data_IF_832218614515
#
_entry.id   IF_832218614515
#
_cell.length_a   1.000
_cell.length_b   1.000
_cell.length_c   1.000
_cell.angle_alpha   90.00
_cell.angle_beta   90.00
_cell.angle_gamma   90.00
#
_symmetry.space_group_name_H-M   'P 1'
#
loop_
_entity.id
_entity.type
_entity.pdbx_description
1 polymer ?
#
# COMPACT_ATOMS: atom_id res chain seq x y z
N UNK A 1 -34.61 84.25 24.79
CA UNK A 1 -33.67 83.20 24.64
C UNK A 1 -32.70 83.17 25.08
N UNK A 2 -31.66 84.02 25.32
CA UNK A 2 -30.80 83.72 26.89
C UNK A 2 -30.54 82.80 27.49
N UNK A 3 -31.68 82.22 28.21
CA UNK A 3 -31.46 81.23 29.05
C UNK A 3 -31.36 79.56 28.05
N UNK A 4 -31.86 79.41 26.90
CA UNK A 4 -32.18 78.86 26.29
C UNK A 4 -30.18 78.41 25.67
N UNK A 5 -29.45 79.54 25.44
CA UNK A 5 -27.82 79.62 24.95
C UNK A 5 -27.28 78.74 26.50
N UNK A 6 -27.63 79.47 27.42
CA UNK A 6 -26.84 78.93 28.69
C UNK A 6 -26.88 77.61 29.27
N UNK A 7 -28.20 77.04 29.02
CA UNK A 7 -28.25 75.49 28.89
C UNK A 7 -27.65 74.51 28.04
N UNK A 8 -27.58 75.43 26.77
CA UNK A 8 -27.15 74.33 25.58
C UNK A 8 -25.45 74.54 26.08
N UNK A 9 -24.41 75.71 26.81
CA UNK A 9 -23.30 75.72 26.85
C UNK A 9 -22.51 74.78 27.90
N UNK A 10 -23.93 74.68 29.03
CA UNK A 10 -23.88 73.72 30.49
C UNK A 10 -24.10 72.35 29.95
N UNK A 11 -24.94 72.33 29.10
CA UNK A 11 -24.64 70.59 28.67
C UNK A 11 -23.42 70.32 27.51
N UNK A 12 -22.83 71.00 26.85
CA UNK A 12 -21.87 70.75 26.30
C UNK A 12 -20.57 70.69 26.87
N UNK A 13 -20.21 71.76 28.31
CA UNK A 13 -19.27 71.74 29.43
C UNK A 13 -19.70 70.34 30.07
N UNK A 14 -20.62 69.51 30.26
CA UNK A 14 -20.26 68.47 30.92
C UNK A 14 -20.34 66.95 30.04
N UNK A 15 -20.49 67.60 29.16
CA UNK A 15 -20.20 66.56 27.69
C UNK A 15 -18.64 66.42 27.50
N UNK A 16 -17.83 67.42 27.84
CA UNK A 16 -16.64 67.75 27.09
C UNK A 16 -15.75 67.22 29.02
N UNK A 17 -16.26 67.14 30.10
CA UNK A 17 -15.73 66.57 30.78
C UNK A 17 -15.65 65.12 31.02
N UNK A 18 -16.75 64.16 30.13
CA UNK A 18 -16.43 62.93 30.61
C UNK A 18 -15.61 62.25 29.60
N UNK A 19 -14.12 62.19 30.24
CA UNK A 19 -13.53 61.43 29.68
C UNK A 19 -13.78 59.92 29.74
N UNK A 20 -13.66 58.79 28.59
CA UNK A 20 -13.55 57.87 28.99
C UNK A 20 -12.55 57.32 29.69
N UNK A 21 -13.37 57.27 31.22
CA UNK A 21 -11.88 56.14 31.93
C UNK A 21 -11.08 55.86 31.11
N UNK A 22 -10.25 55.40 30.84
CA UNK A 22 -8.81 54.91 30.62
C UNK A 22 -8.70 53.48 31.28
N UNK A 23 -8.87 53.77 32.42
CA UNK A 23 -9.39 52.29 33.32
C UNK A 23 -10.50 51.21 32.79
N UNK A 24 -11.54 51.98 32.52
CA UNK A 24 -12.10 50.84 31.55
C UNK A 24 -11.76 50.20 30.43
N UNK A 25 -11.16 51.07 29.26
CA UNK A 25 -10.60 50.32 28.45
C UNK A 25 -9.20 49.67 29.02
N UNK A 26 -8.59 49.74 29.52
CA UNK A 26 -7.02 48.66 30.27
C UNK A 26 -7.64 47.44 30.75
N UNK A 27 -8.88 47.21 31.23
CA UNK A 27 -10.02 46.14 31.42
C UNK A 27 -10.23 45.36 30.73
N UNK A 28 -10.83 45.90 30.07
CA UNK A 28 -11.46 45.56 28.81
C UNK A 28 -10.24 44.97 27.64
N UNK A 29 -9.07 45.03 27.30
CA UNK A 29 -7.93 44.70 26.95
C UNK A 29 -7.65 43.65 27.21
N UNK A 30 -7.23 44.31 28.77
CA UNK A 30 -6.83 42.96 29.98
C UNK A 30 -7.52 41.70 29.67
N UNK A 31 -8.62 41.80 29.46
CA UNK A 31 -9.53 40.30 29.53
C UNK A 31 -9.73 39.75 28.31
N UNK A 32 -9.65 40.76 27.02
CA UNK A 32 -9.27 39.84 25.52
C UNK A 32 -8.30 39.28 25.74
N UNK A 33 -6.95 39.26 26.32
CA UNK A 33 -5.28 39.26 25.95
C UNK A 33 -5.40 37.72 27.16
N UNK A 34 -6.22 37.55 28.21
CA UNK A 34 -6.76 36.46 29.29
C UNK A 34 -7.20 35.29 28.43
N UNK A 35 -7.92 35.94 27.63
CA UNK A 35 -9.01 34.84 26.81
C UNK A 35 -8.13 33.84 25.66
N UNK A 36 -7.58 34.92 24.96
CA UNK A 36 -6.62 34.42 23.85
C UNK A 36 -5.68 33.66 24.50
N UNK A 37 -4.99 34.07 25.36
CA UNK A 37 -3.83 33.12 26.59
C UNK A 37 -4.29 31.64 26.73
N UNK A 38 -5.39 31.96 27.31
CA UNK A 38 -5.87 30.24 28.10
C UNK A 38 -6.78 29.78 26.11
N UNK A 39 -7.51 30.00 25.42
CA UNK A 39 -8.13 29.64 24.46
C UNK A 39 -6.82 28.98 23.40
N UNK A 40 -5.43 29.77 23.42
CA UNK A 40 -4.40 29.17 22.76
C UNK A 40 -3.61 28.10 23.06
N UNK A 41 -3.23 28.36 24.67
CA UNK A 41 -2.87 27.64 25.39
C UNK A 41 -3.66 25.81 25.45
N UNK A 42 -4.74 25.91 25.20
CA UNK A 42 -6.01 24.92 25.04
C UNK A 42 -5.39 24.59 24.04
N UNK A 43 -5.71 25.07 22.64
CA UNK A 43 -5.69 24.83 21.17
C UNK A 43 -3.99 23.93 21.25
N UNK A 44 -2.70 24.66 22.07
CA UNK A 44 -1.68 23.24 22.15
C UNK A 44 -1.87 22.03 22.50
N UNK A 45 -2.37 22.21 23.66
CA UNK A 45 -2.65 20.94 24.68
C UNK A 45 -3.66 19.88 23.41
N UNK A 46 -4.53 20.57 23.08
CA UNK A 46 -5.37 19.53 22.05
C UNK A 46 -4.27 18.91 21.27
N UNK A 47 -3.26 20.01 20.37
CA UNK A 47 -2.47 19.51 19.18
C UNK A 47 -1.69 18.67 19.96
N UNK A 48 -0.78 18.74 21.14
CA UNK A 48 -0.05 18.11 21.66
C UNK A 48 -0.40 16.39 21.86
N UNK A 49 -1.86 16.12 22.87
CA UNK A 49 -2.34 15.10 22.63
C UNK A 49 -2.87 14.56 21.61
N UNK A 50 -3.27 14.84 20.38
CA UNK A 50 -3.52 14.56 19.27
C UNK A 50 -1.78 13.69 18.62
N UNK A 51 -0.86 14.71 18.79
CA UNK A 51 0.47 14.33 18.57
C UNK A 51 0.58 12.99 19.21
N UNK A 52 0.84 13.05 20.13
CA UNK A 52 0.43 11.50 21.10
C UNK A 52 0.31 10.48 20.62
N UNK A 53 -1.12 10.69 20.59
CA UNK A 53 -2.06 9.39 19.41
C UNK A 53 -1.47 9.16 18.70
N UNK A 54 -1.41 10.08 17.46
CA UNK A 54 -0.26 9.76 16.36
C UNK A 54 1.11 9.08 16.38
N UNK A 55 1.74 9.19 17.68
CA UNK A 55 2.65 8.58 17.41
C UNK A 55 3.18 7.16 18.02
N UNK A 56 1.27 7.21 18.86
CA UNK A 56 1.40 5.53 18.96
C UNK A 56 1.06 4.79 17.91
N UNK A 57 0.23 5.22 16.77
CA UNK A 57 -0.37 4.69 15.70
C UNK A 57 0.93 4.44 15.02
N UNK A 58 2.20 5.42 14.61
CA UNK A 58 3.48 5.66 13.68
C UNK A 58 4.11 3.92 14.94
N UNK A 59 4.14 3.72 15.65
CA UNK A 59 4.72 2.56 16.56
C UNK A 59 3.56 0.86 16.15
N UNK A 60 2.41 1.34 16.02
CA UNK A 60 1.67 0.16 15.80
C UNK A 60 1.89 -0.53 14.37
N UNK A 61 1.68 0.37 13.22
CA UNK A 61 1.75 0.21 12.04
C UNK A 61 2.73 0.99 11.46
N UNK A 62 4.11 0.33 12.50
CA UNK A 62 5.37 0.23 11.39
C UNK A 62 6.34 -0.56 10.65
N UNK A 63 5.21 -1.62 10.29
CA UNK A 63 5.25 -2.28 8.84
C UNK A 63 4.47 -2.03 7.98
N UNK A 64 3.27 -0.80 7.65
CA UNK A 64 2.18 -0.64 6.59
C UNK A 64 3.17 1.02 6.06
N UNK A 65 3.48 0.84 5.05
CA UNK A 65 4.28 1.93 4.37
C UNK A 65 2.49 2.96 3.97
N UNK A 66 1.82 2.33 4.05
CA UNK A 66 0.75 3.00 3.71
C UNK A 66 -0.41 4.73 4.97
N UNK A 67 -0.28 3.22 5.85
CA UNK A 67 -0.37 3.96 6.96
C UNK A 67 0.48 4.67 7.73
N UNK A 68 1.72 5.05 7.56
CA UNK A 68 2.99 5.41 7.86
C UNK A 68 2.83 6.83 7.26
N UNK A 69 2.36 6.62 5.75
CA UNK A 69 2.09 8.27 4.66
C UNK A 69 0.90 9.16 5.24
N UNK A 70 -0.15 8.39 5.59
CA UNK A 70 -1.48 9.15 6.26
C UNK A 70 -1.19 9.89 7.41
N UNK A 71 -0.25 9.01 8.23
CA UNK A 71 -0.08 9.48 9.90
C UNK A 71 1.07 10.89 9.94
N UNK A 72 2.26 11.06 8.58
CA UNK A 72 2.92 11.86 8.05
C UNK A 72 2.41 13.15 8.27
N UNK A 73 1.17 12.64 6.78
CA UNK A 73 0.34 13.77 6.68
C UNK A 73 -0.69 14.73 7.77
N UNK A 74 -0.79 13.94 8.74
CA UNK A 74 -1.87 14.37 9.55
C UNK A 74 -0.93 15.48 10.76
N UNK A 75 0.52 14.80 11.06
CA UNK A 75 1.66 15.18 11.80
C UNK A 75 1.91 16.62 11.06
N UNK A 76 2.16 16.61 9.43
CA UNK A 76 2.39 18.21 8.99
C UNK A 76 0.96 18.87 9.20
N UNK A 77 0.27 18.73 9.18
CA UNK A 77 -1.20 19.39 9.29
C UNK A 77 -1.14 20.33 11.17
N UNK A 78 -0.53 19.23 11.89
CA UNK A 78 -0.66 19.70 13.41
C UNK A 78 0.56 20.39 13.71
N UNK A 79 1.65 20.84 13.15
CA UNK A 79 2.88 21.18 13.11
C UNK A 79 2.39 22.87 12.40
N UNK A 80 1.66 22.44 11.31
CA UNK A 80 1.15 24.25 10.62
C UNK A 80 0.53 24.33 11.76
N UNK A 81 -0.50 23.72 12.24
CA UNK A 81 -1.60 24.38 13.24
C UNK A 81 -0.63 24.92 14.78
N UNK A 82 0.16 24.15 14.82
CA UNK A 82 1.47 24.70 16.22
C UNK A 82 2.14 26.04 15.86
N UNK A 83 2.54 26.33 14.76
CA UNK A 83 3.18 27.94 14.01
C UNK A 83 1.90 28.84 14.07
N UNK A 84 0.50 28.47 13.84
CA UNK A 84 -0.38 29.29 13.49
C UNK A 84 -0.78 29.95 15.00
N UNK A 85 -0.95 28.91 16.13
CA UNK A 85 -0.96 29.71 17.59
C UNK A 85 0.05 30.29 17.95
N UNK A 86 1.27 30.36 18.04
CA UNK A 86 2.26 31.04 18.10
C UNK A 86 2.25 32.22 17.12
N UNK A 87 1.77 32.42 16.09
CA UNK A 87 1.56 33.12 15.24
C UNK A 87 0.03 34.43 15.74
N UNK A 88 -0.76 34.06 16.63
CA UNK A 88 -1.93 34.71 17.01
C UNK A 88 -1.26 35.73 18.02
N UNK A 89 0.03 35.27 18.81
CA UNK A 89 0.59 36.49 19.63
C UNK A 89 0.94 37.75 19.07
N UNK A 90 1.05 37.82 17.64
CA UNK A 90 2.20 38.55 17.35
C UNK A 90 1.98 40.10 17.27
N UNK A 91 0.53 40.09 17.12
CA UNK A 91 -0.09 41.35 17.10
C UNK A 91 -0.35 41.98 18.81
N UNK A 92 -0.39 41.31 19.41
CA UNK A 92 -0.45 41.53 20.93
C UNK A 92 0.70 41.60 21.69
N UNK A 93 2.07 40.77 21.34
CA UNK A 93 3.31 41.19 21.86
C UNK A 93 3.58 42.53 21.15
N UNK A 94 3.28 42.97 20.51
CA UNK A 94 4.11 44.26 19.91
C UNK A 94 3.18 45.31 20.82
N UNK A 95 1.55 45.15 20.64
CA UNK A 95 1.26 46.22 21.68
C UNK A 95 1.54 46.05 23.18
N UNK A 96 1.85 45.30 24.00
CA UNK A 96 2.26 44.71 25.16
C UNK A 96 3.74 45.61 25.14
N UNK A 97 4.95 45.45 24.31
CA UNK A 97 6.03 46.42 24.28
C UNK A 97 6.19 47.68 23.58
N UNK A 98 4.87 47.79 22.95
CA UNK A 98 4.67 49.44 22.86
C UNK A 98 4.38 50.01 23.99
N UNK A 99 3.30 49.36 24.73
CA UNK A 99 3.20 50.44 26.05
C UNK A 99 4.24 49.69 27.34
N UNK A 100 4.81 49.42 27.38
CA UNK A 100 6.15 49.20 28.44
C UNK A 100 6.95 49.73 28.00
N UNK A 101 7.22 50.42 26.43
CA UNK A 101 7.73 51.45 26.17
C UNK A 101 7.66 53.18 26.66
N UNK A 102 6.14 53.15 26.35
CA UNK A 102 5.57 54.20 26.67
C UNK A 102 5.69 54.85 28.05
N UNK A 103 5.25 53.84 29.39
CA UNK A 103 5.63 53.85 30.41
C UNK A 103 7.08 53.84 30.80
N UNK A 104 8.34 53.67 30.07
CA UNK A 104 9.57 53.79 29.96
C UNK A 104 9.89 53.24 31.20
N UNK A 105 11.39 53.11 31.43
CA UNK A 105 12.79 52.55 32.40
C UNK A 105 11.86 52.84 33.98
N UNK A 106 11.95 51.76 34.81
CA UNK A 106 11.79 52.11 36.49
C UNK A 106 12.84 53.49 36.92
N UNK A 107 12.33 54.13 38.05
CA UNK A 107 13.34 55.00 38.34
C UNK A 107 14.45 54.38 39.18
N UNK A 108 15.58 55.15 38.80
CA UNK A 108 17.04 54.64 39.52
C UNK A 108 17.01 54.67 40.59
N UNK A 109 17.99 53.82 41.34
CA UNK A 109 17.66 53.92 42.80
C UNK A 109 18.42 55.66 43.57
N UNK A 110 17.66 56.33 44.31
CA UNK A 110 17.21 57.67 44.99
C UNK A 110 16.64 58.10 44.11
N UNK A 111 15.63 58.24 43.03
CA UNK A 111 15.01 59.12 42.54
C UNK A 111 13.47 58.64 42.73
N UNK A 112 12.63 59.81 43.49
CA UNK A 112 11.26 59.91 43.80
C UNK A 112 10.11 58.67 43.87
N UNK A 113 10.02 57.77 44.34
CA UNK A 113 9.15 56.40 43.78
C UNK A 113 8.10 56.62 43.12
N UNK A 114 7.79 56.00 41.58
CA UNK A 114 6.91 56.33 40.85
C UNK A 114 5.72 55.83 41.50
N UNK A 115 4.01 56.70 40.95
CA UNK A 115 3.00 56.02 41.44
C UNK A 115 2.57 54.76 41.12
N UNK A 116 2.44 54.08 42.44
CA UNK A 116 1.97 52.42 42.34
C UNK A 116 0.89 51.75 41.48
N UNK A 117 0.43 53.25 40.12
CA UNK A 117 -0.29 52.23 39.16
C UNK A 117 0.13 52.02 38.55
N UNK A 118 1.64 52.95 38.02
CA UNK A 118 2.67 52.42 37.16
C UNK A 118 3.07 51.67 36.96
N UNK A 119 3.78 51.58 38.19
CA UNK A 119 4.69 50.16 38.75
C UNK A 119 3.41 48.57 38.64
N UNK A 120 1.99 48.99 38.97
CA UNK A 120 1.17 47.86 38.77
C UNK A 120 0.66 47.78 37.61
N UNK A 121 0.84 48.27 36.29
CA UNK A 121 0.94 48.27 35.17
C UNK A 121 2.00 47.61 34.55
N UNK A 122 3.17 48.00 34.79
CA UNK A 122 4.35 47.24 34.50
C UNK A 122 4.18 46.14 34.65
N UNK A 123 3.98 45.79 36.20
CA UNK A 123 4.25 44.22 36.40
C UNK A 123 3.34 43.54 35.97
N UNK A 124 2.12 43.90 35.85
CA UNK A 124 0.88 43.04 34.96
C UNK A 124 1.10 42.89 33.39
N UNK A 125 1.49 44.35 32.80
CA UNK A 125 2.32 43.84 31.59
C UNK A 125 3.43 42.86 31.39
N UNK A 126 4.25 43.02 32.35
CA UNK A 126 5.64 42.14 32.32
C UNK A 126 4.81 40.98 32.55
N UNK A 127 4.39 40.61 33.56
CA UNK A 127 3.21 39.34 34.03
C UNK A 127 2.97 38.46 32.85
N UNK A 128 1.98 39.45 31.81
CA UNK A 128 1.36 38.67 30.57
C UNK A 128 2.52 38.90 29.46
N UNK A 129 3.00 39.62 28.91
CA UNK A 129 4.23 38.68 28.27
C UNK A 129 5.33 37.47 28.65
N UNK A 130 5.50 37.51 29.71
CA UNK A 130 5.99 36.24 30.16
C UNK A 130 4.97 34.77 30.21
N UNK A 131 4.03 35.23 30.20
CA UNK A 131 2.74 33.90 29.70
C UNK A 131 2.67 33.39 28.78
N UNK A 132 2.52 34.58 27.76
CA UNK A 132 2.55 34.50 26.49
C UNK A 132 3.60 33.77 25.53
N UNK A 133 4.67 34.43 26.30
CA UNK A 133 6.43 33.64 25.77
C UNK A 133 5.96 31.67 26.33
N UNK A 134 5.47 31.64 27.08
CA UNK A 134 5.59 30.30 27.61
C UNK A 134 4.73 29.78 26.52
N UNK A 135 3.48 29.84 26.40
CA UNK A 135 2.66 29.86 25.16
C UNK A 135 2.84 29.11 23.65
N UNK A 136 3.86 30.85 23.10
CA UNK A 136 5.11 30.44 22.39
C UNK A 136 6.09 29.37 22.31
N UNK A 137 6.45 29.52 23.22
CA UNK A 137 7.98 28.19 23.48
C UNK A 137 7.08 27.04 23.43
N UNK A 138 6.02 26.54 24.02
CA UNK A 138 5.58 25.20 24.03
C UNK A 138 4.55 24.98 22.67
N UNK A 139 4.02 25.67 21.72
CA UNK A 139 3.98 25.81 20.68
C UNK A 139 4.82 25.27 19.25
N UNK A 140 6.35 26.04 19.96
CA UNK A 140 7.84 25.86 18.93
C UNK A 140 8.24 24.31 19.43
N UNK A 141 8.16 23.89 20.67
CA UNK A 141 8.83 22.89 21.33
C UNK A 141 7.73 21.88 20.44
N UNK A 142 6.70 21.80 20.71
CA UNK A 142 5.65 21.07 19.75
C UNK A 142 5.80 20.58 18.30
N UNK A 143 5.87 21.81 17.61
CA UNK A 143 6.70 21.82 16.23
C UNK A 143 7.58 21.14 15.91
N UNK A 144 8.87 21.67 16.45
CA UNK A 144 10.18 20.60 16.78
C UNK A 144 10.01 19.05 16.65
N UNK A 145 9.21 18.72 18.10
CA UNK A 145 8.60 17.17 18.41
C UNK A 145 8.07 16.41 17.33
N UNK A 146 6.59 17.35 16.39
CA UNK A 146 6.15 16.30 15.19
C UNK A 146 6.98 16.86 14.33
N UNK A 147 8.21 17.38 13.76
CA UNK A 147 9.03 17.44 12.75
C UNK A 147 9.93 15.91 12.77
N UNK A 148 10.50 15.90 14.24
CA UNK A 148 11.02 15.14 14.23
C UNK A 148 10.40 13.35 14.74
N UNK A 149 9.12 13.46 14.53
CA UNK A 149 8.34 12.05 14.15
C UNK A 149 8.11 12.13 12.54
N UNK A 150 7.99 13.33 11.80
CA UNK A 150 7.73 13.19 10.63
C UNK A 150 9.23 12.75 9.86
N UNK A 151 10.17 12.78 10.50
CA UNK A 151 11.98 12.10 9.87
C UNK A 151 11.95 10.95 10.20
N UNK A 152 11.21 10.55 11.30
CA UNK A 152 11.42 9.06 11.89
C UNK A 152 10.70 8.41 11.41
N UNK A 153 9.33 8.52 10.50
CA UNK A 153 8.78 8.24 9.48
C UNK A 153 9.40 7.50 8.22
N UNK A 154 10.11 8.91 7.92
CA UNK A 154 11.05 8.67 6.37
C UNK A 154 12.07 7.60 6.39
N UNK A 155 12.64 7.89 7.65
CA UNK A 155 13.51 6.78 7.63
C UNK A 155 12.48 5.13 8.06
N UNK A 156 11.86 5.10 8.59
CA UNK A 156 11.07 3.92 8.49
C UNK A 156 10.51 3.47 7.47
N UNK A 157 9.90 4.29 6.66
CA UNK A 157 9.54 3.71 5.21
C UNK A 157 10.81 3.57 4.24
N UNK A 158 11.61 4.52 4.46
CA UNK A 158 12.56 3.94 3.77
C UNK A 158 13.38 3.20 4.07
N UNK A 159 13.07 1.95 5.19
CA UNK A 159 14.09 1.15 5.63
C UNK A 159 12.64 -0.14 5.34
N UNK A 160 11.39 0.17 5.19
CA UNK A 160 10.50 -0.77 4.53
C UNK A 160 10.73 -0.90 3.05
N UNK A 161 10.90 0.59 2.52
CA UNK A 161 11.34 0.21 0.86
C UNK A 161 12.91 -0.30 0.76
N UNK A 162 13.96 -0.33 1.81
CA UNK A 162 14.86 -1.33 1.53
C UNK A 162 14.86 -2.76 1.47
N UNK A 163 14.10 -3.32 2.43
CA UNK A 163 13.61 -4.39 3.30
C UNK A 163 12.83 -5.26 1.94
N UNK A 164 11.47 -4.39 1.37
CA UNK A 164 10.79 -4.69 0.01
C UNK A 164 11.46 -4.97 -0.84
N UNK A 165 12.70 -3.86 -1.25
CA UNK A 165 13.55 -4.44 -2.61
C UNK A 165 14.06 -5.39 -2.22
N UNK A 166 14.64 -5.66 -0.70
CA UNK A 166 15.80 -7.03 -0.63
C UNK A 166 14.82 -8.02 -0.19
N UNK A 167 13.62 -8.43 0.01
CA UNK A 167 12.72 -9.49 0.27
C UNK A 167 12.06 -9.95 -1.34
N UNK A 168 12.10 -8.78 -2.42
CA UNK A 168 12.40 -9.43 -3.59
C UNK A 168 14.00 -9.59 -4.65
N UNK A 169 14.79 -9.18 -3.93
CA UNK A 169 16.58 -9.67 -3.61
C UNK A 169 16.62 -10.43 -2.54
N UNK A 170 16.00 -11.54 -2.76
CA UNK A 170 16.19 -13.31 -1.71
C UNK A 170 17.55 -13.87 -2.62
N UNK A 171 17.99 -13.02 -3.63
CA UNK A 171 19.26 -12.97 -4.53
C UNK A 171 20.25 -13.47 -3.57
N UNK A 172 20.64 -12.88 -2.53
CA UNK A 172 21.79 -13.48 -1.93
C UNK A 172 22.42 -14.36 -1.12
N UNK A 173 20.69 -14.87 -0.51
CA UNK A 173 20.75 -16.47 -0.04
C UNK A 173 20.71 -17.38 -0.86
N UNK A 174 19.47 -17.00 -1.69
CA UNK A 174 19.60 -17.69 -3.23
C UNK A 174 21.10 -17.80 -4.17
N UNK A 175 21.92 -17.07 -4.37
CA UNK A 175 22.82 -17.33 -4.50
C UNK A 175 24.02 -17.03 -3.78
N UNK A 176 23.80 -17.56 -2.28
CA UNK A 176 24.92 -18.36 -1.51
C UNK A 176 25.34 -19.81 -2.32
N UNK A 177 27.01 -20.05 -1.99
CA UNK A 177 27.59 -21.19 -1.91
C UNK A 177 26.92 -22.51 -1.77
N UNK A 178 26.13 -21.90 -0.31
CA UNK A 178 25.42 -23.01 0.14
C UNK A 178 24.18 -23.68 -1.03
N UNK A 179 23.41 -22.32 -1.08
CA UNK A 179 21.75 -22.63 -2.09
C UNK A 179 22.23 -23.21 -3.39
N UNK A 180 23.90 -22.74 -3.75
CA UNK A 180 24.10 -23.13 -5.10
C UNK A 180 24.23 -24.84 -4.97
N UNK A 181 24.84 -25.55 -3.43
CA UNK A 181 25.08 -27.04 -3.68
C UNK A 181 24.28 -27.58 -3.46
N UNK A 182 23.08 -26.75 -2.35
CA UNK A 182 21.83 -27.40 -2.42
C UNK A 182 20.99 -27.46 -3.89
N UNK A 183 20.78 -26.83 -4.39
CA UNK A 183 20.39 -26.99 -6.18
C UNK A 183 20.85 -28.09 -5.96
N UNK A 184 22.27 -28.26 -6.46
CA UNK A 184 23.15 -29.03 -7.00
C UNK A 184 22.79 -30.70 -6.58
N UNK A 185 22.25 -30.39 -5.16
CA UNK A 185 21.88 -31.74 -4.56
C UNK A 185 20.74 -32.17 -4.54
N UNK A 186 19.84 -31.27 -4.73
CA UNK A 186 18.52 -31.59 -5.32
C UNK A 186 18.12 -31.79 -6.99
N UNK A 187 18.62 -31.34 -7.81
CA UNK A 187 18.70 -31.81 -8.99
C UNK A 187 19.52 -32.88 -9.35
N UNK A 188 20.84 -33.18 -8.63
CA UNK A 188 21.09 -34.63 -8.67
C UNK A 188 20.64 -35.75 -8.10
N UNK A 189 19.43 -35.08 -7.08
CA UNK A 189 18.84 -36.17 -6.14
C UNK A 189 17.68 -36.25 -6.99
N UNK A 190 16.63 -36.22 -7.93
CA UNK A 190 15.96 -35.97 -8.57
C UNK A 190 16.34 -36.86 -9.56
N UNK A 191 17.60 -36.47 -10.67
CA UNK A 191 17.79 -36.80 -12.01
C UNK A 191 18.10 -38.31 -11.38
N UNK A 192 18.75 -38.85 -9.96
CA UNK A 192 18.95 -40.39 -9.26
C UNK A 192 17.73 -41.19 -9.55
N UNK A 193 16.61 -39.94 -9.10
CA UNK A 193 15.11 -40.38 -8.64
C UNK A 193 14.72 -41.33 -9.92
N UNK A 194 15.04 -40.27 -11.34
CA UNK A 194 14.47 -40.51 -11.98
C UNK A 194 14.98 -41.62 -12.66
N UNK A 195 16.31 -41.64 -13.21
CA UNK A 195 16.82 -42.42 -13.70
C UNK A 195 16.88 -43.70 -13.15
N UNK A 196 17.04 -44.28 -11.43
CA UNK A 196 16.89 -45.54 -11.08
C UNK A 196 15.26 -46.16 -11.55
N UNK A 197 14.12 -45.02 -11.39
CA UNK A 197 13.04 -45.42 -11.43
C UNK A 197 12.61 -45.81 -13.27
N UNK A 198 13.48 -45.25 -14.15
CA UNK A 198 13.54 -46.03 -15.66
C UNK A 198 14.22 -46.77 -15.67
N UNK A 199 15.06 -47.16 -15.03
CA UNK A 199 15.70 -48.02 -15.27
C UNK A 199 15.15 -49.72 -14.67
N UNK A 200 14.77 -49.52 -13.36
CA UNK A 200 13.67 -50.37 -13.06
C UNK A 200 12.18 -50.75 -13.64
N UNK A 201 11.70 -49.49 -14.52
CA UNK A 201 10.21 -49.27 -15.23
C UNK A 201 11.09 -50.30 -16.96
N UNK A 202 11.98 -50.08 -17.13
CA UNK A 202 12.10 -50.65 -18.10
C UNK A 202 12.75 -52.56 -17.90
N UNK A 203 13.67 -52.44 -16.92
CA UNK A 203 14.21 -53.73 -16.70
C UNK A 203 13.02 -54.90 -16.12
N UNK A 204 12.32 -54.24 -15.08
CA UNK A 204 11.98 -55.36 -14.08
C UNK A 204 10.39 -55.12 -14.07
N UNK A 205 9.70 -54.00 -14.88
CA UNK A 205 8.61 -53.84 -15.38
C UNK A 205 7.98 -53.66 -16.58
N UNK A 206 8.60 -53.46 -17.31
CA UNK A 206 8.34 -53.02 -18.62
C UNK A 206 7.00 -53.70 -19.40
N UNK A 207 6.73 -55.10 -18.87
CA UNK A 207 5.04 -55.07 -19.46
C UNK A 207 4.36 -54.04 -19.20
N UNK A 208 4.35 -54.30 -17.81
CA UNK A 208 3.06 -53.17 -17.34
C UNK A 208 3.34 -51.81 -17.27
N UNK A 209 4.67 -51.19 -17.99
CA UNK A 209 5.08 -50.00 -18.64
C UNK A 209 3.87 -50.01 -19.78
N UNK A 210 4.31 -51.22 -20.72
CA UNK A 210 3.35 -51.27 -22.08
C UNK A 210 1.83 -51.09 -21.79
N UNK A 211 1.29 -51.80 -20.81
CA UNK A 211 0.57 -52.06 -20.40
C UNK A 211 -0.41 -50.65 -20.44
N UNK A 212 0.10 -49.85 -19.10
CA UNK A 212 -0.60 -48.96 -18.46
C UNK A 212 -0.40 -48.28 -19.44
N UNK A 213 0.64 -47.76 -20.37
CA UNK A 213 0.72 -46.94 -21.86
C UNK A 213 -0.50 -46.89 -23.03
N UNK A 214 -0.02 -48.29 -23.35
CA UNK A 214 -1.45 -48.76 -23.99
C UNK A 214 -2.94 -48.66 -23.61
N UNK A 215 -3.15 -48.93 -22.32
CA UNK A 215 -4.47 -48.22 -21.53
C UNK A 215 -4.57 -46.85 -21.63
N UNK A 216 -3.58 -45.72 -21.50
CA UNK A 216 -3.96 -44.77 -21.38
C UNK A 216 -3.52 -43.90 -22.51
N UNK A 217 -2.90 -44.26 -24.13
CA UNK A 217 -3.13 -43.80 -25.39
C UNK A 217 -4.85 -44.52 -25.66
N UNK A 218 -5.07 -45.78 -25.83
CA UNK A 218 -6.37 -46.56 -25.61
C UNK A 218 -7.52 -45.29 -25.04
N UNK A 219 -7.29 -44.90 -23.66
CA UNK A 219 -8.17 -44.24 -24.02
C UNK A 219 -8.18 -42.40 -24.27
N UNK A 220 -6.72 -41.93 -24.66
CA UNK A 220 -6.72 -40.73 -25.24
C UNK A 220 -7.59 -40.63 -26.67
N UNK A 221 -7.08 -42.13 -27.33
CA UNK A 221 -7.87 -42.10 -28.95
C UNK A 221 -9.15 -42.19 -28.35
N UNK A 222 -9.85 -42.85 -27.37
CA UNK A 222 -11.56 -42.80 -26.72
C UNK A 222 -11.99 -41.12 -26.93
N UNK A 223 -10.85 -40.97 -26.14
CA UNK A 223 -11.31 -39.25 -26.30
C UNK A 223 -10.91 -38.35 -27.39
N UNK A 224 -10.19 -38.42 -28.20
CA UNK A 224 -9.62 -37.65 -29.77
C UNK A 224 -11.22 -38.58 -30.59
N UNK A 225 -11.13 -39.16 -30.51
CA UNK A 225 -12.07 -40.05 -31.63
C UNK A 225 -13.72 -39.45 -31.20
N UNK A 226 -14.13 -39.83 -29.70
CA UNK A 226 -15.65 -39.53 -29.15
C UNK A 226 -16.12 -38.01 -29.16
N UNK A 227 -14.29 -37.17 -28.57
CA UNK A 227 -14.59 -35.96 -28.79
C UNK A 227 -14.65 -35.10 -30.20
N UNK A 228 -14.16 -35.57 -31.54
CA UNK A 228 -14.20 -35.15 -32.67
C UNK A 228 -15.69 -35.60 -33.27
N UNK A 229 -16.39 -36.93 -32.82
CA UNK A 229 -17.36 -36.83 -33.26
C UNK A 229 -18.55 -36.72 -32.66
N UNK A 230 -18.70 -36.30 -31.43
CA UNK A 230 -19.62 -36.15 -30.95
C UNK A 230 -19.74 -33.78 -30.93
N UNK A 231 -18.57 -33.23 -30.83
CA UNK A 231 -18.42 -32.22 -30.89
C UNK A 231 -17.96 -31.77 -32.11
N UNK A 232 -17.58 -32.32 -32.96
CA UNK A 232 -16.79 -31.73 -34.18
C UNK A 232 -17.37 -30.16 -34.41
N UNK A 233 -18.49 -30.02 -34.95
CA UNK A 233 -19.02 -29.01 -35.48
C UNK A 233 -19.40 -27.97 -34.21
N UNK A 234 -19.39 -27.72 -33.23
CA UNK A 234 -19.27 -26.58 -32.34
C UNK A 234 -17.63 -26.28 -32.45
N UNK A 235 -16.61 -26.87 -32.49
CA UNK A 235 -15.68 -26.24 -32.29
C UNK A 235 -14.72 -25.36 -33.47
N UNK A 236 -14.75 -25.65 -34.34
CA UNK A 236 -14.02 -24.83 -35.67
C UNK A 236 -14.65 -23.76 -36.19
N UNK A 237 -14.65 -22.46 -35.56
CA UNK A 237 -15.26 -21.10 -35.98
C UNK A 237 -14.81 -21.32 -38.04
N UNK A 238 -16.33 -21.47 -38.56
CA UNK A 238 -16.36 -21.59 -39.43
C UNK A 238 -15.96 -20.00 -40.14
N UNK A 239 -14.94 -20.31 -41.55
CA UNK A 239 -13.98 -18.93 -42.12
C UNK A 239 -15.04 -18.64 -43.09
N UNK A 240 -16.43 -19.00 -43.37
CA UNK A 240 -17.51 -18.83 -44.31
C UNK A 240 -18.55 -17.60 -43.46
N UNK A 241 -18.10 -17.24 -42.24
CA UNK A 241 -18.75 -16.04 -41.83
C UNK A 241 -18.28 -15.09 -41.37
N UNK A 242 -18.30 -13.96 -41.96
CA UNK A 242 -17.79 -12.83 -42.06
C UNK A 242 -18.24 -11.94 -40.67
N UNK A 243 -19.96 -11.96 -40.33
CA UNK A 243 -19.75 -11.19 -39.03
C UNK A 243 -20.24 -12.35 -37.48
N UNK A 244 -19.86 -13.27 -36.95
CA UNK A 244 -20.58 -14.22 -36.32
C UNK A 244 -20.86 -12.82 -34.73
N UNK A 245 -21.93 -13.35 -34.36
CA UNK A 245 -22.49 -12.75 -32.92
C UNK A 245 -21.68 -13.12 -32.26
N UNK A 246 -21.84 -12.00 -30.74
CA UNK A 246 -20.77 -11.60 -29.89
C UNK A 246 -21.28 -13.16 -29.09
N UNK A 247 -22.23 -13.74 -28.91
CA UNK A 247 -22.48 -15.71 -28.48
C UNK A 247 -21.96 -16.17 -28.87
N UNK A 248 -22.00 -16.23 -30.10
CA UNK A 248 -21.29 -17.34 -30.73
C UNK A 248 -19.88 -17.17 -30.90
N UNK A 249 -19.30 -16.12 -30.79
CA UNK A 249 -17.56 -15.87 -30.52
C UNK A 249 -17.15 -16.18 -28.96
N UNK A 250 -18.26 -16.13 -28.35
CA UNK A 250 -17.75 -16.44 -26.46
C UNK A 250 -18.24 -18.07 -26.40
N UNK A 251 -19.26 -18.97 -27.28
CA UNK A 251 -19.99 -20.23 -26.86
C UNK A 251 -18.21 -21.12 -27.88
N UNK A 252 -18.09 -20.26 -29.28
CA UNK A 252 -16.92 -21.28 -29.61
C UNK A 252 -15.36 -21.01 -29.04
N UNK A 253 -15.44 -19.67 -28.23
CA UNK A 253 -13.92 -19.70 -27.34
C UNK A 253 -14.00 -20.29 -26.40
N UNK A 254 -15.20 -20.35 -26.05
CA UNK A 254 -15.34 -21.37 -24.46
C UNK A 254 -15.33 -23.19 -24.85
N UNK A 255 -16.18 -23.37 -25.80
CA UNK A 255 -15.80 -25.28 -26.58
C UNK A 255 -14.57 -25.18 -26.48
N UNK A 256 -13.53 -24.57 -28.11
CA UNK A 256 -12.58 -24.74 -28.34
C UNK A 256 -11.68 -24.49 -26.94
N UNK A 257 -11.61 -24.11 -25.91
CA UNK A 257 -10.88 -24.32 -24.80
C UNK A 257 -11.10 -25.58 -23.84
N UNK A 258 -12.82 -25.00 -23.21
CA UNK A 258 -12.67 -25.91 -22.21
C UNK A 258 -12.72 -27.86 -22.50
N UNK A 259 -13.29 -28.18 -23.89
CA UNK A 259 -13.17 -29.53 -24.21
C UNK A 259 -11.92 -30.15 -24.67
N UNK A 260 -10.60 -29.44 -25.17
CA UNK A 260 -9.83 -29.87 -25.36
C UNK A 260 -8.75 -29.65 -23.69
N UNK A 261 -8.72 -29.04 -23.33
CA UNK A 261 -8.36 -28.63 -21.87
C UNK A 261 -8.55 -29.98 -21.03
N UNK A 262 -9.85 -30.48 -21.33
CA UNK A 262 -10.82 -31.71 -20.21
C UNK A 262 -10.41 -32.91 -20.60
N UNK A 263 -10.03 -32.93 -22.43
CA UNK A 263 -9.69 -33.76 -22.43
C UNK A 263 -8.60 -34.42 -22.13
N UNK A 264 -7.41 -33.29 -22.45
CA UNK A 264 -6.14 -33.31 -21.93
C UNK A 264 -5.90 -34.33 -20.31
N UNK A 265 -6.85 -33.13 -19.42
CA UNK A 265 -7.13 -33.30 -17.94
C UNK A 265 -7.18 -34.85 -17.38
N UNK A 266 -8.12 -35.03 -18.01
CA UNK A 266 -8.72 -36.51 -18.03
C UNK A 266 -7.69 -37.73 -18.36
N UNK A 267 -7.02 -37.50 -19.68
CA UNK A 267 -6.10 -38.63 -20.31
C UNK A 267 -4.70 -38.36 -19.41
N UNK A 268 -4.10 -37.12 -18.77
CA UNK A 268 -3.38 -37.05 -17.88
C UNK A 268 -3.30 -37.79 -16.42
N UNK A 269 -4.26 -37.85 -15.89
CA UNK A 269 -4.98 -38.05 -14.79
C UNK A 269 -5.24 -39.65 -15.23
N UNK A 270 -5.69 -40.47 -15.80
CA UNK A 270 -5.73 -41.42 -16.56
C UNK A 270 -3.98 -42.12 -16.60
N UNK A 271 -3.30 -41.23 -17.69
CA UNK A 271 -1.83 -41.90 -17.18
C UNK A 271 -0.70 -42.31 -16.13
N UNK A 272 -1.80 -41.05 -14.99
CA UNK A 272 -1.02 -41.32 -13.69
C UNK A 272 -1.71 -42.82 -13.17
N UNK A 273 -3.31 -42.65 -13.51
CA UNK A 273 -4.11 -44.06 -12.55
C UNK A 273 -3.82 -45.37 -12.99
N UNK A 274 -3.05 -45.21 -14.22
CA UNK A 274 -2.76 -46.66 -15.05
C UNK A 274 -1.41 -46.94 -14.12
N UNK A 275 -0.50 -45.74 -14.39
CA UNK A 275 0.94 -46.15 -13.95
C UNK A 275 0.96 -46.39 -12.43
N UNK A 276 0.08 -46.16 -11.86
CA UNK A 276 -0.29 -45.98 -9.98
C UNK A 276 -0.41 -47.65 -10.02
N UNK A 277 -1.84 -48.15 -10.50
CA UNK A 277 -2.47 -49.39 -10.68
C UNK A 277 -1.55 -50.50 -11.28
N UNK A 278 -0.66 -50.12 -12.46
CA UNK A 278 0.29 -51.32 -12.36
C UNK A 278 1.57 -51.54 -11.56
N UNK A 279 1.47 -50.41 -10.31
CA UNK A 279 2.69 -50.41 -9.70
C UNK A 279 3.75 -50.11 -10.16
N UNK A 280 3.77 -49.31 -11.26
CA UNK A 280 4.74 -48.60 -12.04
C UNK A 280 5.66 -47.76 -11.63
N UNK A 281 4.98 -46.52 -10.86
CA UNK A 281 5.34 -45.63 -9.83
C UNK A 281 5.58 -45.93 -8.58
N UNK A 282 7.54 -45.80 -8.62
CA UNK A 282 7.81 -46.27 -6.82
C UNK A 282 8.57 -45.05 -6.43
N UNK A 283 8.39 -45.17 -4.88
CA UNK A 283 9.03 -43.95 -4.25
C UNK A 283 8.19 -42.42 -4.37
N UNK A 284 8.97 -41.40 -4.70
CA UNK A 284 8.36 -40.40 -4.61
C UNK A 284 7.89 -39.55 -6.31
N UNK A 285 8.60 -40.47 -7.19
CA UNK A 285 8.12 -40.54 -8.58
C UNK A 285 6.60 -40.27 -9.22
N UNK A 286 5.75 -40.66 -8.09
CA UNK A 286 4.35 -40.56 -8.40
C UNK A 286 4.02 -39.26 -8.08
N UNK A 287 4.61 -38.47 -7.25
CA UNK A 287 4.50 -37.21 -6.95
C UNK A 287 5.37 -36.13 -7.93
N UNK A 288 6.33 -36.49 -8.17
CA UNK A 288 7.24 -35.70 -9.32
C UNK A 288 6.14 -36.19 -10.46
N UNK A 289 5.91 -37.05 -10.83
CA UNK A 289 5.30 -36.71 -12.41
C UNK A 289 3.73 -36.60 -12.23
N UNK A 290 2.78 -35.87 -11.08
CA UNK A 290 1.71 -35.33 -11.00
C UNK A 290 2.12 -34.21 -11.18
N UNK A 291 2.97 -33.56 -10.27
CA UNK A 291 3.49 -32.27 -10.55
C UNK A 291 3.42 -31.60 -11.82
N UNK A 292 4.28 -32.96 -12.63
CA UNK A 292 4.91 -32.48 -13.80
C UNK A 292 3.24 -32.20 -14.86
N UNK A 293 2.64 -33.57 -14.67
CA UNK A 293 1.59 -33.40 -15.95
C UNK A 293 0.67 -32.49 -15.26
N UNK A 294 0.47 -31.84 -13.62
CA UNK A 294 -0.61 -30.61 -13.33
C UNK A 294 0.36 -29.49 -14.39
N UNK A 295 1.65 -29.23 -14.21
CA UNK A 295 2.14 -27.77 -14.64
C UNK A 295 1.69 -28.03 -16.34
N UNK A 296 2.07 -29.24 -16.76
CA UNK A 296 1.69 -29.28 -18.82
C UNK A 296 0.12 -28.97 -18.82
N UNK A 297 -0.93 -29.63 -17.71
CA UNK A 297 -1.86 -29.02 -18.00
C UNK A 297 -2.88 -27.52 -17.96
N UNK A 298 -2.31 -26.99 -16.62
CA UNK A 298 -2.38 -25.84 -16.61
C UNK A 298 -1.51 -24.97 -18.08
N UNK A 299 -0.64 -25.11 -17.76
CA UNK A 299 0.07 -24.16 -19.46
C UNK A 299 -0.90 -24.70 -21.57
N UNK A 300 -0.86 -25.98 -20.94
CA UNK A 300 -2.11 -26.08 -22.40
C UNK A 300 -3.35 -25.37 -22.27
N UNK A 301 -4.20 -25.30 -21.29
CA UNK A 301 -5.19 -24.63 -20.29
C UNK A 301 -4.49 -23.14 -20.81
N UNK A 302 -4.17 -22.37 -20.26
CA UNK A 302 -3.94 -21.04 -20.46
C UNK A 302 -3.51 -21.05 -22.12
N UNK A 303 -2.55 -21.56 -22.29
CA UNK A 303 -2.07 -21.37 -23.90
C UNK A 303 -3.63 -21.12 -24.61
N UNK A 304 -4.24 -22.50 -24.71
CA UNK A 304 -5.89 -22.45 -25.32
C UNK A 304 -6.78 -21.21 -25.27
N UNK A 305 -6.70 -20.93 -23.61
CA UNK A 305 -7.41 -19.82 -23.58
C UNK A 305 -7.15 -18.76 -23.84
N UNK A 306 -5.70 -18.15 -24.26
CA UNK A 306 -5.28 -17.19 -24.63
C UNK A 306 -5.45 -17.21 -26.19
N UNK A 307 -5.67 -18.33 -26.88
CA UNK A 307 -5.81 -18.55 -28.29
C UNK A 307 -7.08 -18.47 -28.46
N UNK A 308 -8.12 -18.39 -27.99
CA UNK A 308 -9.46 -18.82 -28.18
C UNK A 308 -10.17 -17.00 -27.62
N UNK A 309 -9.18 -16.33 -26.75
CA UNK A 309 -10.02 -15.07 -26.00
C UNK A 309 -8.93 -14.38 -27.57
N UNK A 310 -7.45 -14.17 -28.13
CA UNK A 310 -7.39 -13.50 -28.69
C UNK A 310 -7.52 -13.88 -30.31
N UNK A 311 -7.66 -14.54 -30.76
CA UNK A 311 -7.96 -15.37 -31.91
C UNK A 311 -7.20 -15.03 -33.05
N UNK A 312 -5.24 -15.62 -32.97
CA UNK A 312 -4.51 -14.23 -34.18
C UNK A 312 -4.84 -15.22 -35.65
N UNK A 313 -5.47 -16.05 -35.82
CA UNK A 313 -5.87 -16.20 -37.09
C UNK A 313 -6.96 -15.99 -37.57
N UNK A 314 -8.13 -16.13 -36.46
CA UNK A 314 -9.45 -15.16 -37.61
C UNK A 314 -9.67 -14.31 -36.42
N UNK A 315 -9.52 -12.89 -37.02
CA UNK A 315 -9.75 -11.91 -36.43
C UNK A 315 -11.01 -11.46 -36.57
N UNK A 316 -11.97 -12.28 -37.33
CA UNK A 316 -13.28 -11.94 -37.15
C UNK A 316 -14.25 -12.35 -36.40
N UNK A 317 -13.59 -13.53 -35.55
CA UNK A 317 -14.08 -14.27 -34.44
C UNK A 317 -13.44 -14.04 -32.98
N UNK A 318 -12.73 -13.41 -32.69
CA UNK A 318 -12.28 -12.37 -31.78
C UNK A 318 -12.88 -11.86 -30.64
N UNK A 319 -12.93 -11.95 -29.58
CA UNK A 319 -13.78 -11.82 -28.51
C UNK A 319 -13.16 -10.15 -27.80
N UNK A 320 -11.53 -9.82 -27.96
CA UNK A 320 -10.80 -8.44 -27.64
C UNK A 320 -10.37 -8.19 -29.07
N UNK A 321 -11.08 -6.69 -29.64
CA UNK A 321 -10.57 -5.83 -30.61
C UNK A 321 -9.03 -5.89 -30.46
N UNK A 322 -7.86 -6.20 -30.56
CA UNK A 322 -6.49 -6.55 -31.15
C UNK A 322 -5.89 -6.49 -32.40
N UNK A 323 -5.12 -5.59 -32.52
CA UNK A 323 -4.33 -6.08 -33.60
C UNK A 323 -3.99 -7.09 -33.45
N UNK A 324 -3.96 -8.26 -35.17
CA UNK A 324 -3.34 -9.09 -35.21
C UNK A 324 -1.81 -9.70 -35.20
N UNK A 325 -0.85 -8.49 -35.07
CA UNK A 325 0.51 -8.68 -34.68
C UNK A 325 0.73 -9.01 -32.91
N UNK A 326 0.76 -7.73 -32.09
CA UNK A 326 0.30 -7.67 -30.90
C UNK A 326 -0.45 -9.24 -30.40
N UNK A 327 -1.96 -9.49 -31.45
CA UNK A 327 -2.09 -10.79 -30.79
C UNK A 327 -1.05 -12.13 -30.59
N UNK A 328 -0.23 -11.86 -31.63
CA UNK A 328 0.35 -13.65 -31.97
C UNK A 328 1.35 -13.39 -30.85
N UNK A 329 2.22 -12.18 -30.08
CA UNK A 329 2.98 -12.19 -28.92
C UNK A 329 2.29 -11.70 -27.69
N UNK A 330 0.87 -11.23 -27.12
CA UNK A 330 0.11 -11.74 -26.44
C UNK A 330 0.38 -13.30 -25.68
N UNK A 331 -0.29 -13.93 -27.22
CA UNK A 331 0.14 -15.69 -26.88
C UNK A 331 1.38 -16.06 -26.18
N UNK A 332 2.36 -15.59 -27.16
CA UNK A 332 3.14 -16.31 -26.67
C UNK A 332 3.88 -15.97 -25.12
N UNK A 333 3.36 -14.55 -24.75
CA UNK A 333 4.35 -13.85 -23.49
C UNK A 333 3.19 -14.51 -22.21
N UNK A 334 2.00 -14.99 -22.47
CA UNK A 334 1.13 -15.42 -21.53
C UNK A 334 1.03 -16.79 -21.21
N UNK A 335 2.04 -17.31 -22.24
CA UNK A 335 2.23 -18.80 -22.26
C UNK A 335 3.51 -18.78 -21.56
N UNK A 336 4.33 -18.08 -22.19
CA UNK A 336 5.48 -18.28 -21.16
C UNK A 336 5.66 -18.04 -20.14
N UNK A 337 4.59 -17.02 -19.43
CA UNK A 337 4.63 -16.92 -18.30
C UNK A 337 3.58 -17.63 -17.09
N UNK A 338 2.80 -18.48 -18.23
CA UNK A 338 2.38 -20.04 -17.52
C UNK A 338 3.29 -21.04 -17.25
N UNK A 339 4.53 -21.13 -18.32
CA UNK A 339 5.20 -21.77 -18.25
C UNK A 339 6.15 -22.04 -16.91
N UNK A 340 6.88 -20.41 -17.09
CA UNK A 340 7.68 -19.61 -15.38
C UNK A 340 7.34 -20.44 -14.30
N UNK A 341 5.68 -19.84 -13.84
CA UNK A 341 5.03 -20.43 -13.79
C UNK A 341 5.23 -21.86 -12.98
N UNK A 342 4.79 -22.48 -13.89
CA UNK A 342 4.46 -23.59 -13.97
C UNK A 342 5.52 -24.64 -13.29
N UNK A 343 6.76 -24.08 -13.52
CA UNK A 343 8.15 -24.99 -13.40
C UNK A 343 8.50 -23.94 -12.35
N UNK A 344 8.06 -23.03 -11.71
CA UNK A 344 8.77 -22.77 -10.38
C UNK A 344 7.51 -23.29 -8.98
N UNK A 345 6.37 -23.61 -9.81
CA UNK A 345 5.72 -24.51 -8.57
C UNK A 345 5.97 -25.98 -9.07
N UNK A 346 6.64 -26.88 -10.13
CA UNK A 346 7.29 -28.35 -9.99
C UNK A 346 8.43 -28.14 -9.06
N UNK A 347 9.21 -26.92 -8.85
CA UNK A 347 10.73 -27.13 -8.60
C UNK A 347 10.42 -27.19 -6.40
N UNK A 348 9.30 -26.27 -6.32
CA UNK A 348 8.53 -25.85 -5.27
C UNK A 348 8.38 -27.86 -4.63
N UNK A 349 7.65 -28.45 -5.79
CA UNK A 349 6.88 -30.03 -4.86
C UNK A 349 8.63 -30.63 -5.23
N UNK A 350 9.29 -30.89 -5.88
CA UNK A 350 10.63 -31.59 -5.79
C UNK A 350 11.38 -30.88 -4.74
N UNK A 351 11.77 -29.70 -4.01
CA UNK A 351 12.30 -29.12 -3.13
C UNK A 351 11.66 -29.94 -1.48
N UNK A 352 10.27 -29.46 -1.74
CA UNK A 352 9.76 -30.33 -0.46
C UNK A 352 10.13 -31.62 -0.47
N UNK A 353 10.28 -32.39 -1.29
CA UNK A 353 10.38 -33.99 -1.18
C UNK A 353 11.58 -34.36 -1.31
N UNK A 354 12.76 -33.26 -1.60
CA UNK A 354 14.54 -33.96 -1.73
C UNK A 354 14.60 -33.54 -0.61
N UNK A 355 14.17 -31.98 0.24
CA UNK A 355 15.00 -31.49 1.41
C UNK A 355 13.81 -32.21 3.02
N UNK A 356 13.41 -33.40 2.69
CA UNK A 356 12.84 -33.91 4.04
C UNK A 356 13.57 -35.37 4.17
#
# INVERSE_FOLDING_TARGET
MFFRLLRLILVLMLAVSAQPSFDAMAQAIGQGSAQLIVDQQKVVQDLAAKTDGLEKKVADDAEDDAALVDVRLQLEDLSRAALNSALAFRSRLADINNRIEVLGPPPAQGQPQEPAIVTNERGALAAEKAEINAVIASAQNLSIRINGLIDKIGVMRSDLFRNFLAKRYELTDALSPQAFSDAHDQFTGLYKAVSSWLIFAFKFKLQAVLAAALMALGLAAVLLVGGRRLFGRIFEPDPSIEAPSYLSRLSVAFWSTLLPSAALSVFLASTVFFFNYYNVLRGDIGVFLNALLAVIAVVFCVNRLTNAALEPRLPNWRLIPVETGPARWLVRLTTAMAVVIGFNNFLSVVNDKMGS
#
